data_IF_406116681998
#
_entry.id   IF_406116681998
#
_cell.length_a   1.000
_cell.length_b   1.000
_cell.length_c   1.000
_cell.angle_alpha   90.00
_cell.angle_beta   90.00
_cell.angle_gamma   90.00
#
_symmetry.space_group_name_H-M   'P 1'
#
loop_
_entity.id
_entity.type
_entity.pdbx_description
1 polymer ?
#
# COMPACT_ATOMS: atom_id res chain seq x y z
N UNK A 1 10.50 -10.68 -6.22
CA UNK A 1 10.06 -8.99 -5.73
C UNK A 1 8.92 -9.42 -6.03
N UNK A 2 7.83 -10.05 -5.69
CA UNK A 2 6.74 -9.86 -5.80
C UNK A 2 5.61 -8.87 -5.69
N UNK A 3 4.71 -7.91 -6.25
CA UNK A 3 4.34 -6.63 -5.87
C UNK A 3 3.15 -7.03 -4.79
N UNK A 4 3.16 -6.31 -4.18
CA UNK A 4 1.92 -6.47 -3.12
C UNK A 4 0.73 -6.49 -3.38
N UNK A 5 0.09 -6.25 -4.55
CA UNK A 5 -0.74 -6.40 -4.84
C UNK A 5 -0.92 -6.67 -6.41
N UNK A 6 -1.46 -7.22 -6.80
CA UNK A 6 -2.06 -7.64 -8.56
C UNK A 6 -2.47 -7.15 -9.39
N UNK A 7 -3.53 -6.07 -8.71
CA UNK A 7 -4.29 -5.36 -9.85
C UNK A 7 -5.07 -4.14 -8.98
N UNK A 8 -4.81 -3.01 -9.47
CA UNK A 8 -5.88 -2.07 -9.01
C UNK A 8 -6.95 -2.36 -8.26
N UNK A 9 -7.76 -2.94 -8.57
CA UNK A 9 -9.48 -3.15 -7.85
C UNK A 9 -8.96 -3.82 -6.33
N UNK A 10 -7.66 -4.92 -6.32
CA UNK A 10 -6.95 -5.28 -5.04
C UNK A 10 -7.19 -4.24 -3.74
N UNK A 11 -5.98 -3.55 -4.20
CA UNK A 11 -5.76 -2.26 -3.76
C UNK A 11 -6.94 -1.57 -3.01
N UNK A 12 -8.15 -1.18 -3.43
CA UNK A 12 -8.96 -0.41 -3.46
C UNK A 12 -9.72 -1.31 -2.57
N UNK A 13 -10.42 -2.69 -2.83
CA UNK A 13 -10.66 -3.75 -1.77
C UNK A 13 -10.68 -4.01 -0.15
N UNK A 14 -9.43 -3.31 -0.46
CA UNK A 14 -8.56 -3.58 1.15
C UNK A 14 -9.29 -2.68 2.21
N UNK A 15 -10.32 -1.99 1.73
CA UNK A 15 -10.90 -0.78 2.90
C UNK A 15 -10.11 0.08 3.85
N UNK A 16 -8.85 0.68 2.91
CA UNK A 16 -8.40 1.75 3.83
C UNK A 16 -6.85 0.88 4.27
N UNK A 17 -6.38 -0.08 4.71
CA UNK A 17 -5.50 -0.99 4.79
C UNK A 17 -4.36 -0.27 4.06
N UNK A 18 -4.32 -0.61 2.51
CA UNK A 18 -3.36 -0.29 1.86
C UNK A 18 -2.85 1.06 1.86
N UNK A 19 -3.79 2.20 2.18
CA UNK A 19 -3.63 3.21 2.70
C UNK A 19 -2.56 4.00 3.46
N UNK A 20 -2.93 2.99 4.72
CA UNK A 20 -2.04 3.27 5.82
C UNK A 20 -0.58 2.58 6.00
N UNK A 21 -0.55 1.57 5.00
CA UNK A 21 0.91 0.62 4.50
C UNK A 21 1.25 1.90 3.76
N UNK A 22 1.47 2.35 2.69
CA UNK A 22 1.73 3.70 1.59
C UNK A 22 2.17 4.53 2.91
N UNK A 23 1.37 4.75 3.71
CA UNK A 23 1.57 6.33 4.54
C UNK A 23 3.03 5.82 5.37
N UNK A 24 2.55 4.63 5.59
CA UNK A 24 3.71 4.26 6.78
C UNK A 24 5.05 3.78 5.95
N UNK A 25 5.17 3.40 4.81
CA UNK A 25 6.24 3.64 3.79
C UNK A 25 6.51 4.76 3.34
N UNK A 26 5.75 5.75 2.88
CA UNK A 26 6.08 7.27 3.34
C UNK A 26 7.23 7.92 3.98
N UNK A 27 6.70 7.62 5.28
CA UNK A 27 6.73 8.19 6.35
C UNK A 27 8.08 7.30 6.95
N UNK A 28 8.55 6.79 6.19
CA UNK A 28 9.72 5.06 6.23
C UNK A 28 11.23 6.06 5.46
N UNK A 29 10.40 6.50 4.39
CA UNK A 29 11.56 6.21 3.33
C UNK A 29 12.11 8.39 3.16
N UNK A 30 10.63 8.86 3.88
CA UNK A 30 11.18 10.71 4.13
C UNK A 30 12.14 10.39 5.12
N UNK A 31 13.07 10.77 5.30
CA UNK A 31 14.36 11.11 6.19
C UNK A 31 14.06 12.15 7.18
#
# INVERSE_FOLDING_TARGET
MSPAFSSWSDFFAMGGYAFFVWLAVAMTVAP
#
